data_IF_081607997050
#
_entry.id   IF_081607997050
#
_cell.length_a   1.000
_cell.length_b   1.000
_cell.length_c   1.000
_cell.angle_alpha   90.00
_cell.angle_beta   90.00
_cell.angle_gamma   90.00
#
_symmetry.space_group_name_H-M   'P 1'
#
loop_
_entity.id
_entity.type
_entity.pdbx_description
1 polymer ?
#
# COMPACT_ATOMS: atom_id res chain seq x y z
N UNK A 1 -53.33 -4.03 -3.66
CA UNK A 1 -52.43 -4.50 -2.63
C UNK A 1 -51.49 -4.38 -2.88
N UNK A 2 -50.89 -3.62 -1.73
CA UNK A 2 -49.27 -2.93 -1.69
C UNK A 2 -48.28 -3.27 -1.47
N UNK A 3 -47.13 -3.92 -2.03
CA UNK A 3 -45.87 -4.55 -1.95
C UNK A 3 -45.03 -3.47 -0.86
N UNK A 4 -44.71 -3.86 0.10
CA UNK A 4 -43.75 -3.59 0.91
C UNK A 4 -42.52 -4.27 0.32
N UNK A 5 -41.53 -3.05 -0.35
CA UNK A 5 -40.88 -3.35 -0.48
C UNK A 5 -39.46 -3.06 0.45
N UNK A 6 -39.09 -4.28 1.46
CA UNK A 6 -37.94 -4.17 2.08
C UNK A 6 -36.26 -3.94 1.48
N UNK A 7 -36.19 -2.26 2.06
CA UNK A 7 -35.12 -2.29 1.42
C UNK A 7 -33.80 -3.08 2.55
N UNK A 8 -32.97 -3.83 1.62
CA UNK A 8 -32.11 -4.46 2.99
C UNK A 8 -31.13 -3.21 3.88
N UNK A 9 -30.99 -2.93 4.53
CA UNK A 9 -30.22 -1.77 5.70
C UNK A 9 -29.10 -2.68 5.51
N UNK A 10 -28.15 -3.00 4.51
CA UNK A 10 -27.12 -3.00 4.69
C UNK A 10 -26.07 -2.53 5.96
N UNK A 11 -25.18 -2.54 6.75
CA UNK A 11 -24.61 -1.52 7.57
C UNK A 11 -23.38 -1.50 6.89
N UNK A 12 -22.95 -0.20 6.18
CA UNK A 12 -22.14 0.00 6.02
C UNK A 12 -21.35 0.46 7.01
N UNK A 13 -20.72 -0.21 7.89
CA UNK A 13 -19.58 -0.07 8.78
C UNK A 13 -18.80 -1.39 8.41
N UNK A 14 -18.79 -2.13 7.05
CA UNK A 14 -17.43 -2.92 7.20
C UNK A 14 -16.86 -2.63 5.93
N UNK A 15 -17.09 -1.39 5.15
CA UNK A 15 -16.05 -0.95 4.28
C UNK A 15 -15.01 -0.01 5.47
N UNK A 16 -13.84 -1.35 5.87
CA UNK A 16 -12.86 -1.18 6.27
C UNK A 16 -11.77 -0.93 4.66
N UNK A 17 -12.15 0.30 3.81
CA UNK A 17 -11.33 0.72 3.05
C UNK A 17 -10.08 0.55 3.66
N UNK A 18 -9.49 -0.32 3.43
CA UNK A 18 -7.80 -0.91 3.65
C UNK A 18 -7.55 0.25 2.41
N UNK A 19 -7.44 1.68 2.47
CA UNK A 19 -6.84 2.23 1.48
C UNK A 19 -5.57 2.05 1.18
N UNK A 20 -5.51 1.15 0.39
CA UNK A 20 -4.08 0.85 -0.21
C UNK A 20 -3.29 2.40 -0.86
N UNK A 21 -2.24 2.34 0.16
CA UNK A 21 -1.16 3.56 -0.22
C UNK A 21 -1.26 3.99 -1.24
N UNK A 22 -1.58 5.21 -1.80
CA UNK A 22 -0.96 5.66 -2.64
C UNK A 22 0.06 5.79 -3.03
N UNK A 23 0.55 5.61 -4.73
CA UNK A 23 1.83 5.71 -5.31
C UNK A 23 2.85 6.56 -4.77
N UNK A 24 2.63 8.21 -3.92
CA UNK A 24 3.21 8.97 -3.87
C UNK A 24 3.60 8.23 -1.97
N UNK A 25 2.79 7.88 -1.22
CA UNK A 25 2.93 7.45 0.11
C UNK A 25 4.18 6.44 -0.18
N UNK A 26 3.85 5.58 -0.85
CA UNK A 26 4.97 4.44 -1.01
C UNK A 26 6.66 4.99 -1.26
N UNK A 27 6.27 5.79 -2.29
CA UNK A 27 8.01 6.37 -2.37
C UNK A 27 8.00 7.52 -1.41
N UNK A 28 7.37 8.29 -0.58
CA UNK A 28 8.25 8.92 0.64
C UNK A 28 8.57 7.79 1.50
N UNK A 29 7.82 6.40 1.53
CA UNK A 29 8.48 5.25 2.55
C UNK A 29 9.35 4.79 2.26
N UNK A 30 9.86 4.66 0.66
CA UNK A 30 10.91 3.95 0.47
C UNK A 30 12.04 5.29 0.71
N UNK A 31 12.03 6.59 0.48
CA UNK A 31 12.96 7.26 0.71
C UNK A 31 13.50 7.38 2.42
N UNK A 32 12.49 7.37 3.36
CA UNK A 32 12.52 7.22 4.54
C UNK A 32 13.71 6.26 4.83
N UNK A 33 13.16 4.69 4.30
CA UNK A 33 13.61 3.73 4.35
C UNK A 33 14.74 3.37 4.07
N UNK A 34 15.49 4.32 2.85
CA UNK A 34 17.01 4.12 2.26
C UNK A 34 17.65 5.40 2.83
N UNK A 35 17.39 6.43 3.75
CA UNK A 35 18.05 7.18 4.80
C UNK A 35 18.44 6.66 5.95
N UNK A 36 17.33 6.17 6.27
CA UNK A 36 17.54 5.05 7.68
C UNK A 36 18.34 4.15 7.42
N UNK A 37 18.82 3.56 6.15
CA UNK A 37 19.53 2.68 5.61
C UNK A 37 21.58 2.91 5.55
N UNK A 38 21.16 4.29 5.00
CA UNK A 38 22.15 5.05 5.14
C UNK A 38 22.98 5.28 6.66
N UNK A 39 22.20 6.09 7.28
CA UNK A 39 22.48 6.06 8.62
C UNK A 39 22.57 5.01 9.13
N UNK A 40 21.97 3.49 9.37
CA UNK A 40 22.60 2.06 9.78
C UNK A 40 23.84 1.95 9.22
N UNK A 41 23.95 2.26 8.25
CA UNK A 41 25.51 1.72 7.71
C UNK A 41 26.65 2.79 8.12
N UNK A 42 26.27 4.29 8.38
CA UNK A 42 27.05 5.36 9.05
C UNK A 42 27.34 4.93 10.45
N UNK A 43 26.25 4.49 11.02
CA UNK A 43 26.40 3.98 12.57
C UNK A 43 27.00 2.65 12.89
N UNK A 44 27.43 2.23 11.92
CA UNK A 44 27.95 0.62 11.92
C UNK A 44 27.15 -0.07 12.22
N UNK A 45 25.99 -0.10 11.99
CA UNK A 45 24.70 -1.18 12.19
C UNK A 45 25.12 -2.65 12.18
N UNK A 46 24.62 -3.79 12.90
CA UNK A 46 24.94 -5.09 12.57
C UNK A 46 24.49 -5.58 11.28
N UNK A 47 24.34 -6.80 10.57
CA UNK A 47 23.65 -7.13 9.72
C UNK A 47 22.22 -7.51 9.36
N UNK A 48 22.20 -7.83 10.86
CA UNK A 48 20.40 -8.46 10.99
C UNK A 48 19.89 -6.83 11.19
N UNK A 49 20.24 -6.16 11.65
CA UNK A 49 19.15 -4.48 11.39
C UNK A 49 19.23 -3.99 10.01
N UNK A 50 20.70 -4.07 9.21
CA UNK A 50 20.49 -3.80 7.80
C UNK A 50 20.02 -4.99 7.02
N UNK A 51 19.42 -6.13 7.22
CA UNK A 51 18.83 -7.29 6.65
C UNK A 51 17.26 -6.49 6.90
N UNK A 52 16.99 -6.57 8.45
CA UNK A 52 15.79 -6.01 8.18
C UNK A 52 15.02 -4.49 7.58
N UNK A 53 15.91 -4.11 7.40
CA UNK A 53 15.55 -1.84 6.42
C UNK A 53 15.93 -3.00 5.23
N UNK A 54 16.52 -3.72 4.77
CA UNK A 54 16.54 -4.55 3.00
C UNK A 54 14.83 -5.40 2.65
N UNK A 55 14.60 -6.09 3.91
CA UNK A 55 13.11 -6.91 3.76
C UNK A 55 11.75 -5.39 3.77
N UNK A 56 12.35 -4.49 4.49
CA UNK A 56 11.46 -3.57 4.60
C UNK A 56 11.13 -2.58 3.09
N UNK A 57 12.30 -2.25 2.90
CA UNK A 57 12.81 -1.58 1.38
C UNK A 57 12.03 -2.58 0.52
N UNK A 58 12.34 -3.80 0.26
CA UNK A 58 11.46 -4.90 -0.39
C UNK A 58 10.17 -5.12 -0.54
N UNK A 59 9.45 -5.29 0.00
CA UNK A 59 8.26 -4.93 0.33
C UNK A 59 7.56 -3.55 0.10
N UNK A 60 7.60 -2.83 0.46
CA UNK A 60 7.57 -1.35 -0.24
C UNK A 60 7.69 -1.20 -2.10
N UNK A 61 8.73 -1.32 -2.59
CA UNK A 61 8.97 -1.65 -3.93
C UNK A 61 7.62 -2.75 -4.48
N UNK A 62 7.72 -3.52 -3.29
CA UNK A 62 6.44 -4.83 -4.13
C UNK A 62 5.34 -3.56 -4.05
N UNK A 63 4.90 -3.06 -3.02
CA UNK A 63 3.70 -2.43 -2.93
C UNK A 63 3.62 -1.14 -3.36
N UNK A 64 4.44 -0.82 -4.36
CA UNK A 64 4.56 0.46 -5.35
C UNK A 64 4.28 -0.16 -7.05
N UNK A 65 4.83 -1.24 -6.94
CA UNK A 65 4.71 -2.30 -8.48
C UNK A 65 3.23 -2.26 -8.79
N UNK A 66 2.89 -2.81 -7.62
CA UNK A 66 1.21 -2.81 -7.36
C UNK A 66 0.19 -1.60 -7.38
N UNK A 67 0.44 -0.65 -7.45
CA UNK A 67 0.00 0.72 -6.68
C UNK A 67 -0.15 1.20 -8.51
N UNK A 68 1.45 0.78 -9.01
CA UNK A 68 1.57 1.65 -10.33
C UNK A 68 0.81 0.41 -11.42
N UNK A 69 0.84 -0.71 -11.68
CA UNK A 69 0.01 -1.90 -12.00
C UNK A 69 -1.13 -1.09 -12.14
N UNK A 70 -1.65 -0.63 -10.45
CA UNK A 70 -3.00 -0.61 -10.79
C UNK A 70 -3.47 0.53 -11.32
N UNK A 71 -2.75 1.87 -11.07
CA UNK A 71 -3.09 3.06 -11.41
C UNK A 71 -3.10 3.00 -13.01
N UNK A 72 -2.17 2.42 -13.77
CA UNK A 72 -2.26 2.31 -15.16
C UNK A 72 -3.28 1.42 -15.79
N UNK A 73 -3.64 0.44 -14.81
CA UNK A 73 -4.50 -0.60 -15.84
C UNK A 73 -4.91 0.35 -16.91
N UNK A 74 -5.67 -0.25 -18.14
CA UNK A 74 -6.56 0.88 -18.83
C UNK A 74 -7.43 -0.12 -18.24
N UNK A 75 -8.90 0.70 -17.79
CA UNK A 75 -10.20 0.45 -17.62
C UNK A 75 -10.61 0.01 -18.78
N UNK A 76 -11.05 -1.28 -19.01
CA UNK A 76 -11.51 -1.76 -20.19
C UNK A 76 -13.11 -1.14 -20.37
N UNK A 77 -13.15 0.04 -20.86
CA UNK A 77 -14.87 -0.02 -20.99
C UNK A 77 -15.18 -0.62 -22.35
N UNK A 78 -16.00 -1.73 -21.78
CA UNK A 78 -17.25 -2.79 -22.61
C UNK A 78 -17.37 -1.54 -23.22
N UNK A 79 -17.67 -1.73 -24.78
CA UNK A 79 -18.01 -0.81 -25.53
C UNK A 79 -19.39 -2.06 -25.82
#
# INVERSE_FOLDING_TARGET
>A
MSATVLRPAVPSRFRRGHTRPTVEILLDQISGLTLERQRLRELGADSARLERNRVKLARKQWELSHALIERYLPHSHAA
#
